data_IF_974147896757
#
_entry.id   IF_974147896757
#
_cell.length_a   1.000
_cell.length_b   1.000
_cell.length_c   1.000
_cell.angle_alpha   90.00
_cell.angle_beta   90.00
_cell.angle_gamma   90.00
#
_symmetry.space_group_name_H-M   'P 1'
#
loop_
_entity.id
_entity.type
_entity.pdbx_description
1 polymer ?
#
# COMPACT_ATOMS: atom_id res chain seq x y z
N UNK A 1 30.83 -9.08 67.19
CA UNK A 1 30.51 -9.85 67.46
C UNK A 1 29.00 -10.88 66.76
N UNK A 2 29.39 -12.05 66.64
CA UNK A 2 28.54 -13.11 66.05
C UNK A 2 27.18 -13.37 66.82
N UNK A 3 26.22 -13.27 65.61
CA UNK A 3 25.33 -14.25 66.13
C UNK A 3 24.64 -14.29 64.77
N UNK A 4 24.85 -15.71 64.28
CA UNK A 4 23.93 -16.55 63.57
C UNK A 4 22.65 -17.13 63.96
N UNK A 5 21.29 -17.26 63.62
CA UNK A 5 20.66 -18.54 63.34
C UNK A 5 19.43 -18.92 62.59
N UNK A 6 19.31 -19.12 61.19
CA UNK A 6 18.23 -20.71 60.65
C UNK A 6 17.16 -19.90 60.24
N UNK A 7 17.53 -20.44 58.34
CA UNK A 7 16.24 -20.51 57.74
C UNK A 7 15.11 -20.59 58.04
N UNK A 8 13.91 -20.66 57.48
CA UNK A 8 13.32 -21.10 57.01
C UNK A 8 12.31 -21.08 55.54
N UNK A 9 12.50 -22.05 54.68
CA UNK A 9 11.85 -22.17 53.38
C UNK A 9 10.57 -22.24 52.87
N UNK A 10 10.51 -21.36 52.28
CA UNK A 10 8.89 -21.19 51.67
C UNK A 10 8.72 -21.02 50.21
N UNK A 11 8.26 -22.58 50.00
CA UNK A 11 7.73 -22.72 47.98
C UNK A 11 6.48 -21.65 48.27
N UNK A 12 6.79 -20.53 47.49
CA UNK A 12 5.68 -19.60 47.12
C UNK A 12 5.30 -19.74 45.96
N UNK A 13 4.80 -20.91 45.71
CA UNK A 13 3.99 -21.00 44.29
C UNK A 13 3.14 -20.08 44.13
N UNK A 14 2.40 -19.07 43.35
CA UNK A 14 1.52 -18.11 43.10
C UNK A 14 0.39 -18.85 42.78
N UNK A 15 -0.56 -18.62 43.71
CA UNK A 15 -2.05 -18.98 43.28
C UNK A 15 -2.79 -18.89 41.90
N UNK A 16 -2.83 -19.30 41.10
CA UNK A 16 -3.50 -18.31 40.19
C UNK A 16 -5.16 -18.77 40.56
N UNK A 17 -6.02 -17.49 40.25
CA UNK A 17 -7.67 -17.67 40.20
C UNK A 17 -8.22 -18.47 39.40
N UNK A 18 -9.18 -19.54 39.72
CA UNK A 18 -9.75 -20.41 38.48
C UNK A 18 -10.18 -19.35 37.77
N UNK A 19 -10.27 -19.97 36.35
CA UNK A 19 -10.90 -19.29 34.80
C UNK A 19 -12.24 -19.46 34.76
N UNK A 20 -12.50 -18.65 34.09
CA UNK A 20 -14.10 -17.85 34.46
C UNK A 20 -15.06 -19.38 33.65
N UNK A 21 -15.75 -19.79 34.15
CA UNK A 21 -16.64 -21.05 33.47
C UNK A 21 -17.82 -20.09 32.28
N UNK A 22 -17.33 -20.44 31.39
CA UNK A 22 -18.33 -19.99 29.76
C UNK A 22 -18.92 -20.60 29.77
N UNK A 23 -20.51 -20.64 29.75
CA UNK A 23 -21.82 -21.24 29.44
C UNK A 23 -21.73 -21.62 27.90
N UNK A 24 -22.04 -23.02 27.40
CA UNK A 24 -22.00 -23.57 26.29
C UNK A 24 -22.77 -22.96 25.59
N UNK A 25 -22.71 -22.05 24.14
CA UNK A 25 -23.59 -21.64 23.62
C UNK A 25 -24.38 -22.56 22.71
N UNK A 26 -25.77 -22.25 22.84
CA UNK A 26 -26.62 -23.20 22.27
C UNK A 26 -26.78 -22.61 20.74
N UNK A 27 -26.80 -23.43 20.33
CA UNK A 27 -26.68 -24.02 18.50
C UNK A 27 -28.21 -23.27 18.46
N UNK A 28 -28.69 -22.29 17.84
CA UNK A 28 -30.05 -22.15 17.28
C UNK A 28 -29.97 -22.55 16.22
N UNK A 29 -30.68 -24.01 16.37
CA UNK A 29 -31.32 -24.47 14.69
C UNK A 29 -32.23 -23.73 13.59
N UNK A 30 -31.84 -22.63 12.98
CA UNK A 30 -32.43 -22.08 12.13
C UNK A 30 -31.23 -22.12 10.65
N UNK A 31 -31.80 -22.51 9.35
CA UNK A 31 -31.43 -23.01 8.03
C UNK A 31 -30.65 -21.77 7.98
N UNK A 32 -29.26 -21.79 7.67
CA UNK A 32 -28.85 -20.45 6.98
C UNK A 32 -29.10 -20.26 5.51
N UNK A 33 -29.68 -19.04 5.50
CA UNK A 33 -30.11 -18.53 4.16
C UNK A 33 -28.75 -18.70 2.94
N UNK A 34 -29.24 -19.76 2.16
CA UNK A 34 -27.55 -19.84 1.29
C UNK A 34 -27.63 -18.46 0.50
N UNK A 35 -26.62 -17.87 0.96
CA UNK A 35 -25.73 -16.38 0.10
C UNK A 35 -26.08 -16.87 -1.70
N UNK A 36 -27.17 -15.91 -1.84
CA UNK A 36 -27.62 -15.80 -2.75
C UNK A 36 -26.22 -15.06 -3.42
N UNK A 37 -25.55 -15.04 -4.60
CA UNK A 37 -24.52 -13.96 -5.07
C UNK A 37 -25.42 -13.43 -5.61
N UNK A 38 -25.69 -12.13 -4.49
CA UNK A 38 -25.97 -11.17 -5.33
C UNK A 38 -25.10 -10.60 -6.30
N UNK A 39 -26.08 -10.44 -7.87
CA UNK A 39 -24.77 -9.54 -8.74
C UNK A 39 -25.44 -8.60 -8.80
N UNK A 40 -24.73 -7.17 -7.84
CA UNK A 40 -24.58 -5.86 -8.01
C UNK A 40 -24.43 -5.18 -9.06
N UNK A 41 -25.92 -5.59 -10.14
CA UNK A 41 -25.76 -4.63 -11.08
C UNK A 41 -25.70 -3.13 -10.77
N UNK A 42 -24.77 -1.90 -11.24
CA UNK A 42 -24.66 -0.89 -10.79
C UNK A 42 -23.41 -0.38 -9.55
N UNK A 43 -23.19 -1.92 -8.96
CA UNK A 43 -21.64 -1.29 -7.72
C UNK A 43 -20.71 -0.37 -8.72
N UNK A 44 -20.50 -0.71 -9.92
CA UNK A 44 -19.12 0.45 -10.54
C UNK A 44 -19.61 1.71 -10.55
N UNK A 45 -21.36 2.16 -10.74
CA UNK A 45 -21.50 3.35 -10.87
C UNK A 45 -21.72 3.73 -9.56
N UNK A 46 -21.60 3.36 -8.74
CA UNK A 46 -22.09 3.34 -7.02
C UNK A 46 -20.05 3.73 -6.63
N UNK A 47 -19.64 3.06 -6.75
CA UNK A 47 -18.21 3.03 -6.45
C UNK A 47 -17.77 4.45 -7.02
N UNK A 48 -17.92 4.80 -8.39
CA UNK A 48 -17.67 6.01 -9.22
C UNK A 48 -18.23 7.44 -8.78
N UNK A 49 -19.46 6.76 -7.75
CA UNK A 49 -19.54 8.13 -7.26
C UNK A 49 -19.68 8.34 -5.65
N UNK A 50 -19.29 7.57 -5.00
CA UNK A 50 -18.90 7.57 -3.52
C UNK A 50 -17.25 7.80 -3.55
N UNK A 51 -16.44 7.18 -4.37
CA UNK A 51 -15.32 7.02 -4.68
C UNK A 51 -14.61 8.16 -5.90
N UNK A 52 -15.11 8.50 -6.50
CA UNK A 52 -14.84 9.53 -7.31
C UNK A 52 -14.24 8.45 -9.01
N UNK A 53 -14.47 9.33 -10.10
CA UNK A 53 -14.07 8.15 -11.16
C UNK A 53 -13.08 7.91 -11.31
N UNK A 54 -13.30 6.76 -11.46
CA UNK A 54 -11.91 5.58 -11.39
C UNK A 54 -11.27 5.68 -10.32
N UNK A 55 -11.52 5.53 -9.07
CA UNK A 55 -11.00 5.52 -7.63
C UNK A 55 -11.13 3.77 -7.15
N UNK A 56 -11.12 3.03 -7.68
CA UNK A 56 -10.46 1.60 -7.86
C UNK A 56 -10.30 1.26 -9.36
N UNK A 57 -8.35 1.37 -10.16
CA UNK A 57 -8.41 0.45 -10.87
C UNK A 57 -8.65 -0.74 -10.62
N UNK A 58 -9.42 -1.61 -10.80
CA UNK A 58 -9.53 -3.36 -10.88
C UNK A 58 -8.24 -3.63 -10.99
N UNK A 59 -7.98 -4.48 -10.03
CA UNK A 59 -6.63 -4.84 -10.25
C UNK A 59 -5.79 -5.44 -11.62
N UNK A 60 -5.19 -4.88 -12.66
CA UNK A 60 -5.69 -5.49 -14.08
C UNK A 60 -5.38 -7.10 -14.03
N UNK A 61 -6.64 -7.57 -14.30
CA UNK A 61 -7.06 -8.85 -14.56
C UNK A 61 -6.17 -9.46 -15.93
N UNK A 62 -5.53 -8.69 -16.33
CA UNK A 62 -4.24 -9.81 -17.66
C UNK A 62 -3.67 -10.96 -16.49
N UNK A 63 -3.26 -12.50 -17.10
CA UNK A 63 -2.65 -13.40 -16.95
C UNK A 63 -1.42 -12.82 -16.47
N UNK A 64 -1.24 -12.18 -15.25
CA UNK A 64 0.20 -11.68 -14.46
C UNK A 64 1.06 -12.85 -14.11
N UNK A 65 1.46 -13.69 -15.13
CA UNK A 65 2.46 -14.59 -14.23
C UNK A 65 3.66 -13.89 -13.73
N UNK A 66 4.69 -15.07 -12.96
CA UNK A 66 5.85 -14.25 -12.91
C UNK A 66 6.52 -13.68 -13.96
N UNK A 67 7.31 -12.55 -13.30
CA UNK A 67 8.20 -11.93 -14.85
C UNK A 67 7.41 -10.57 -15.75
N UNK A 68 6.30 -10.28 -15.06
CA UNK A 68 5.12 -9.32 -15.47
C UNK A 68 6.13 -7.81 -15.41
N UNK A 69 5.63 -7.05 -15.86
CA UNK A 69 6.44 -5.41 -15.20
C UNK A 69 4.93 -4.62 -14.50
N UNK A 70 5.32 -4.30 -13.38
CA UNK A 70 4.36 -4.12 -12.27
C UNK A 70 4.30 -2.26 -12.78
N UNK A 71 3.05 -1.86 -12.66
CA UNK A 71 2.81 -0.24 -12.30
C UNK A 71 1.90 0.07 -11.37
N UNK A 72 3.06 0.25 -10.29
CA UNK A 72 1.69 0.45 -8.89
C UNK A 72 2.02 1.84 -8.75
N UNK A 73 0.14 2.08 -8.58
CA UNK A 73 0.34 3.57 -7.84
C UNK A 73 0.29 3.76 -6.43
N UNK A 74 0.66 4.49 -5.11
CA UNK A 74 0.21 4.47 -4.32
C UNK A 74 0.02 6.26 -4.33
N UNK A 75 -1.60 6.88 -3.67
CA UNK A 75 -1.85 7.52 -3.43
C UNK A 75 -2.36 7.96 -1.63
N UNK A 76 -3.04 8.95 -0.99
CA UNK A 76 -3.97 9.10 -0.19
C UNK A 76 -4.85 9.40 -0.76
N UNK A 77 -6.15 8.83 -0.58
CA UNK A 77 -7.27 9.13 -0.98
C UNK A 77 -8.18 10.29 -0.58
N UNK A 78 -9.09 11.05 -1.51
CA UNK A 78 -9.77 12.61 -0.84
C UNK A 78 -8.24 13.90 -0.69
N UNK A 79 -7.01 13.05 -0.80
CA UNK A 79 -6.48 14.43 -0.74
C UNK A 79 -5.50 14.91 -1.56
N UNK A 80 -6.42 15.57 -2.40
CA UNK A 80 -5.73 16.34 -3.77
C UNK A 80 -4.86 15.42 -4.53
N UNK A 81 -3.64 16.27 -4.16
CA UNK A 81 -2.23 15.81 -5.02
C UNK A 81 -1.67 14.62 -4.73
N UNK A 82 -1.99 14.64 -3.25
CA UNK A 82 -1.64 13.26 -2.65
C UNK A 82 -2.07 11.75 -3.04
N UNK A 83 -3.49 12.27 -3.73
CA UNK A 83 -4.07 11.00 -4.43
C UNK A 83 -3.70 10.30 -5.88
N UNK A 84 -2.41 11.05 -6.42
CA UNK A 84 -2.07 11.07 -7.73
C UNK A 84 -1.65 9.50 -8.14
N UNK A 85 -1.10 8.52 -7.24
CA UNK A 85 -1.22 7.51 -7.69
C UNK A 85 -2.29 6.99 -8.17
N UNK A 86 -3.29 6.52 -7.63
CA UNK A 86 -4.64 6.40 -7.65
C UNK A 86 -5.37 6.80 -8.73
N UNK A 87 -5.56 8.49 -8.84
CA UNK A 87 -6.26 8.89 -9.95
C UNK A 87 -5.34 8.94 -11.63
N UNK A 88 -3.90 8.83 -11.36
CA UNK A 88 -3.18 8.74 -12.30
C UNK A 88 -3.43 7.17 -13.27
N UNK A 89 -3.43 5.94 -12.73
CA UNK A 89 -3.87 4.58 -12.48
C UNK A 89 -5.18 4.63 -13.55
N UNK A 90 -6.00 5.68 -12.92
CA UNK A 90 -7.51 5.22 -13.20
C UNK A 90 -7.35 5.91 -14.74
N UNK A 91 -6.89 6.83 -15.25
CA UNK A 91 -6.77 7.53 -16.65
C UNK A 91 -5.54 6.24 -17.25
N UNK A 92 -4.45 6.29 -16.71
CA UNK A 92 -3.46 4.80 -17.81
C UNK A 92 -4.21 3.83 -17.84
N UNK A 93 -5.64 3.48 -16.41
CA UNK A 93 -6.53 1.68 -17.45
C UNK A 93 -7.07 2.22 -18.75
N UNK A 94 -7.51 3.42 -19.19
CA UNK A 94 -8.25 3.77 -20.35
C UNK A 94 -7.67 3.72 -21.48
N UNK A 95 -6.23 3.30 -21.61
CA UNK A 95 -5.53 3.56 -22.20
C UNK A 95 -4.97 1.80 -22.62
N UNK A 96 -4.11 1.97 -23.94
CA UNK A 96 -3.92 0.63 -24.41
C UNK A 96 -2.09 0.49 -23.58
N UNK A 97 -1.94 -0.97 -23.37
CA UNK A 97 -0.67 -1.23 -22.92
C UNK A 97 0.17 -2.34 -23.14
N UNK A 98 1.11 -2.38 -23.22
CA UNK A 98 2.11 -4.03 -24.08
C UNK A 98 1.38 -4.74 -23.05
N UNK A 99 1.23 -6.45 -23.82
CA UNK A 99 1.24 -7.58 -22.82
C UNK A 99 2.00 -7.61 -21.72
N UNK A 100 1.74 -8.24 -20.47
CA UNK A 100 2.45 -8.52 -19.84
C UNK A 100 2.56 -6.95 -18.59
N UNK A 101 1.92 -6.07 -19.04
CA UNK A 101 2.44 -4.66 -18.41
C UNK A 101 0.78 -5.05 -17.35
N UNK A 102 0.80 -4.96 -15.95
CA UNK A 102 0.10 -5.01 -14.93
C UNK A 102 -0.12 -3.57 -14.26
N UNK A 103 -1.35 -3.12 -14.31
CA UNK A 103 -1.86 -1.67 -13.41
C UNK A 103 -2.15 -2.27 -12.23
N UNK A 104 -1.47 -1.49 -11.31
CA UNK A 104 -2.45 -1.71 -9.91
C UNK A 104 -2.34 -0.71 -8.87
N UNK A 105 -3.56 -0.82 -8.15
CA UNK A 105 -3.53 0.25 -7.30
C UNK A 105 -3.12 -0.37 -5.74
N UNK A 106 -1.96 0.27 -5.22
CA UNK A 106 -1.22 -0.12 -4.02
C UNK A 106 -1.05 0.74 -2.91
N UNK A 107 -2.17 1.80 -3.16
CA UNK A 107 -2.72 2.60 -1.96
C UNK A 107 -3.31 1.34 -0.77
N UNK A 108 -3.28 0.84 0.45
CA UNK A 108 -3.46 -0.04 1.07
C UNK A 108 -2.12 -0.73 2.06
N UNK A 109 -1.84 -1.35 3.04
CA UNK A 109 -1.31 -1.39 3.84
C UNK A 109 -0.06 -1.67 3.45
N UNK A 110 1.43 -1.28 3.18
CA UNK A 110 2.34 -1.77 3.15
C UNK A 110 2.53 -3.77 3.02
N UNK A 111 2.60 -4.02 4.03
CA UNK A 111 2.51 -5.33 4.53
C UNK A 111 1.21 -6.29 3.50
N UNK A 112 0.31 -5.90 3.12
CA UNK A 112 0.23 -6.31 1.39
C UNK A 112 0.41 -6.38 0.39
N UNK A 113 1.17 -5.22 0.30
CA UNK A 113 1.70 -4.65 -0.82
C UNK A 113 3.04 -5.65 -1.13
N UNK A 114 3.88 -5.49 -0.12
CA UNK A 114 4.67 -6.76 0.30
C UNK A 114 4.38 -8.77 -0.24
N UNK A 115 2.97 -8.93 0.22
CA UNK A 115 3.04 -10.28 -0.13
C UNK A 115 2.13 -10.21 -1.52
N UNK A 116 1.55 -9.19 -1.88
CA UNK A 116 1.25 -9.05 -3.14
C UNK A 116 2.25 -8.88 -4.34
N UNK A 117 3.61 -8.68 -3.61
CA UNK A 117 4.88 -8.21 -5.08
C UNK A 117 5.17 -10.07 -4.90
N UNK A 118 5.33 -10.17 -3.71
CA UNK A 118 5.59 -11.95 -3.34
C UNK A 118 5.04 -13.07 -4.18
N UNK A 119 3.74 -13.12 -4.42
CA UNK A 119 3.02 -13.60 -5.34
C UNK A 119 3.02 -13.65 -6.81
N UNK A 120 2.93 -11.93 -6.99
CA UNK A 120 2.88 -11.80 -8.03
C UNK A 120 4.63 -11.99 -9.24
N UNK A 121 5.83 -11.94 -8.47
CA UNK A 121 6.97 -12.07 -8.46
C UNK A 121 7.31 -11.09 -9.67
N UNK A 122 7.00 -9.76 -9.91
CA UNK A 122 7.23 -9.08 -11.07
C UNK A 122 8.58 -8.55 -11.43
N UNK A 123 8.69 -9.15 -12.51
CA UNK A 123 10.41 -8.59 -13.22
C UNK A 123 10.75 -7.21 -13.19
N UNK A 124 10.24 -6.46 -13.14
CA UNK A 124 9.87 -5.34 -13.17
C UNK A 124 9.33 -4.30 -11.92
N UNK A 125 9.11 -3.16 -11.24
CA UNK A 125 8.22 -2.65 -11.03
C UNK A 125 8.58 -1.45 -10.70
N UNK A 126 7.38 -0.35 -11.57
CA UNK A 126 7.12 0.83 -11.64
C UNK A 126 6.51 1.92 -10.45
N UNK A 127 7.07 2.32 -9.60
CA UNK A 127 6.19 2.82 -8.49
C UNK A 127 6.07 4.28 -8.87
N UNK A 128 4.19 4.60 -8.45
CA UNK A 128 3.77 6.12 -8.88
C UNK A 128 3.64 6.78 -7.06
N UNK A 129 3.78 7.82 -6.95
CA UNK A 129 3.07 8.68 -6.06
C UNK A 129 3.61 10.47 -6.06
N UNK A 130 2.96 11.04 -4.92
CA UNK A 130 2.94 12.27 -4.58
C UNK A 130 3.30 12.49 -3.47
N UNK A 131 4.36 13.13 -3.28
CA UNK A 131 5.32 13.22 -1.93
C UNK A 131 5.69 14.63 -1.75
N UNK A 132 5.44 15.24 -0.41
CA UNK A 132 5.95 16.24 -0.17
C UNK A 132 7.37 16.12 0.34
N UNK A 133 8.19 16.68 -0.54
CA UNK A 133 10.17 16.20 -0.42
C UNK A 133 10.40 17.54 -0.25
N UNK A 134 9.54 18.75 -0.27
CA UNK A 134 10.11 20.47 -0.36
C UNK A 134 11.33 20.54 -0.92
N UNK A 135 11.61 19.63 -2.09
CA UNK A 135 13.16 20.00 -2.83
C UNK A 135 13.02 20.45 -4.57
N UNK A 136 11.17 20.68 -4.69
CA UNK A 136 11.67 21.22 -5.64
C UNK A 136 9.90 22.05 -6.12
N UNK A 137 9.59 23.12 -7.36
CA UNK A 137 8.36 23.45 -6.91
C UNK A 137 7.22 22.81 -7.23
N UNK A 138 6.20 22.52 -6.77
CA UNK A 138 4.69 22.00 -7.10
C UNK A 138 5.04 21.40 -8.83
N UNK A 139 4.32 20.15 -8.97
CA UNK A 139 4.51 19.61 -9.84
C UNK A 139 5.88 19.02 -11.21
N UNK A 140 6.94 19.22 -10.15
CA UNK A 140 8.35 18.92 -10.25
C UNK A 140 8.18 17.24 -10.05
N UNK A 141 8.60 16.45 -11.34
CA UNK A 141 8.90 15.14 -11.57
C UNK A 141 10.54 14.82 -10.70
N UNK A 142 10.13 13.56 -9.69
CA UNK A 142 11.59 12.97 -9.43
C UNK A 142 11.34 11.43 -10.15
N UNK A 143 12.61 11.38 -10.69
CA UNK A 143 12.65 9.52 -10.85
C UNK A 143 13.93 9.27 -10.64
N UNK A 144 13.51 7.89 -9.85
CA UNK A 144 15.12 7.49 -9.63
C UNK A 144 15.02 6.00 -9.59
N UNK A 145 16.25 5.08 -9.67
CA UNK A 145 15.81 3.70 -9.29
C UNK A 145 16.16 3.40 -8.00
N UNK A 146 15.57 2.16 -7.60
CA UNK A 146 15.28 2.20 -5.99
C UNK A 146 16.56 1.37 -5.51
N UNK A 147 17.57 0.67 -6.58
CA UNK A 147 18.94 0.37 -5.94
C UNK A 147 19.98 1.57 -6.25
N UNK A 148 19.69 2.76 -6.73
CA UNK A 148 20.61 3.33 -6.62
C UNK A 148 20.42 4.36 -5.50
N UNK A 149 19.28 3.88 -4.17
CA UNK A 149 19.16 4.45 -2.81
C UNK A 149 20.14 3.72 -1.85
N UNK A 150 20.14 4.26 -0.97
CA UNK A 150 21.21 3.76 0.45
C UNK A 150 19.96 2.71 0.94
N UNK A 151 20.19 1.41 1.35
CA UNK A 151 19.97 0.75 2.16
C UNK A 151 18.52 1.79 3.37
N UNK A 152 17.64 1.46 3.70
CA UNK A 152 16.89 2.22 4.53
C UNK A 152 17.84 1.80 5.54
N UNK A 153 17.42 2.70 6.93
CA UNK A 153 18.05 2.52 8.19
C UNK A 153 16.84 1.59 9.16
N UNK A 154 17.44 0.65 10.12
CA UNK A 154 16.48 -0.28 10.17
C UNK A 154 15.34 0.24 11.53
N UNK A 155 16.26 1.54 12.07
CA UNK A 155 15.17 2.51 12.77
C UNK A 155 13.98 3.02 12.34
N UNK A 156 14.57 3.91 10.71
CA UNK A 156 13.51 4.35 10.07
C UNK A 156 12.70 3.29 9.60
N UNK A 157 12.67 2.14 9.00
CA UNK A 157 11.90 1.17 8.75
C UNK A 157 10.47 0.58 9.71
N UNK A 158 11.48 1.06 11.16
CA UNK A 158 10.74 0.60 12.33
C UNK A 158 9.63 1.85 12.84
N UNK A 159 10.18 3.05 12.96
CA UNK A 159 9.55 4.13 13.06
C UNK A 159 8.08 4.34 11.82
N UNK A 160 8.45 4.07 10.24
CA UNK A 160 7.39 3.50 9.61
C UNK A 160 6.34 2.50 9.50
N UNK A 161 6.52 1.25 10.24
CA UNK A 161 5.84 0.35 10.71
C UNK A 161 5.10 0.14 11.43
N UNK A 162 5.82 1.51 12.44
CA UNK A 162 4.96 1.88 14.01
C UNK A 162 3.88 2.66 13.08
N UNK A 163 4.14 3.69 12.85
CA UNK A 163 3.30 4.78 11.78
C UNK A 163 2.13 4.15 10.80
N UNK A 164 2.42 3.31 9.97
CA UNK A 164 1.78 2.44 9.51
C UNK A 164 0.32 1.76 10.29
N UNK A 165 0.83 1.45 11.57
CA UNK A 165 -0.27 0.65 12.68
C UNK A 165 -1.41 1.90 13.15
N UNK A 166 -0.81 3.18 12.90
CA UNK A 166 -1.82 4.58 12.62
C UNK A 166 -2.70 4.54 11.36
N UNK A 167 -2.39 3.69 10.35
CA UNK A 167 -3.58 3.54 9.06
C UNK A 167 -2.72 3.97 8.40
N UNK A 168 -1.45 5.24 8.63
CA UNK A 168 -0.78 5.66 7.59
C UNK A 168 0.09 4.96 6.25
N UNK A 169 -0.66 5.31 4.79
CA UNK A 169 -0.18 4.16 3.83
C UNK A 169 -0.10 5.60 2.75
N UNK A 170 1.27 5.32 2.47
CA UNK A 170 2.13 6.46 1.48
C UNK A 170 3.24 5.92 1.29
N UNK A 171 3.91 5.94 -0.22
CA UNK A 171 4.80 5.48 -1.05
C UNK A 171 6.35 5.13 -0.12
N UNK A 172 6.61 6.19 0.78
CA UNK A 172 7.80 5.92 2.53
C UNK A 172 7.41 4.57 2.89
N UNK A 173 6.27 4.24 3.24
CA UNK A 173 5.89 3.00 4.07
C UNK A 173 5.77 1.77 2.98
N UNK A 174 5.59 1.93 1.88
CA UNK A 174 5.09 1.23 0.99
C UNK A 174 6.88 0.47 0.62
N UNK A 175 7.65 1.86 0.20
CA UNK A 175 9.70 1.58 0.07
C UNK A 175 9.49 0.61 1.61
N UNK A 176 9.69 1.43 2.54
CA UNK A 176 10.53 0.72 3.68
C UNK A 176 10.15 -0.21 3.80
N UNK A 177 8.93 -1.08 3.91
CA UNK A 177 8.39 -2.53 4.20
C UNK A 177 9.13 -3.62 3.05
N UNK A 178 8.85 -3.05 1.76
CA UNK A 178 8.91 -3.76 0.49
C UNK A 178 10.69 -3.98 0.26
N UNK A 179 11.40 -3.20 0.78
CA UNK A 179 12.73 -2.95 0.46
C UNK A 179 13.49 -3.89 2.19
N UNK A 180 12.93 -3.77 2.92
CA UNK A 180 13.44 -4.49 4.15
C UNK A 180 13.52 -5.97 4.29
N UNK A 181 12.14 -6.23 3.72
CA UNK A 181 11.87 -7.90 3.31
C UNK A 181 11.85 -8.54 1.82
N UNK A 182 13.07 -7.70 1.00
CA UNK A 182 13.67 -8.05 -0.28
C UNK A 182 12.43 -8.09 -1.59
N UNK A 183 11.09 -8.08 -1.07
CA UNK A 183 9.57 -7.93 -1.98
C UNK A 183 10.10 -6.90 -3.60
N UNK A 184 10.20 -5.75 -3.26
CA UNK A 184 10.79 -5.82 -4.73
C UNK A 184 11.63 -6.18 -5.52
N UNK A 185 11.92 -6.12 -6.98
CA UNK A 185 12.84 -6.46 -7.66
C UNK A 185 13.95 -5.46 -7.50
N UNK A 186 15.19 -5.99 -7.93
CA UNK A 186 16.28 -4.91 -8.04
C UNK A 186 15.92 -4.16 -9.40
N UNK A 187 15.19 -4.55 -10.54
CA UNK A 187 14.92 -3.12 -11.38
C UNK A 187 13.42 -2.58 -10.96
N UNK A 188 12.85 -1.89 -10.15
CA UNK A 188 12.48 -1.24 -9.26
C UNK A 188 12.90 0.40 -9.38
N UNK A 189 11.62 0.92 -10.23
CA UNK A 189 12.11 2.57 -10.92
C UNK A 189 10.74 3.13 -10.02
N UNK A 190 11.30 4.15 -9.09
CA UNK A 190 10.14 5.55 -8.51
C UNK A 190 9.87 6.65 -9.34
N UNK A 191 8.79 7.11 -9.45
CA UNK A 191 8.23 8.63 -9.89
C UNK A 191 7.16 8.94 -9.41
N UNK A 192 8.04 10.07 -8.45
CA UNK A 192 7.49 10.78 -7.75
C UNK A 192 6.90 12.54 -8.10
N UNK A 193 5.78 12.99 -7.75
CA UNK A 193 5.54 14.51 -8.12
C UNK A 193 5.48 15.21 -6.67
N UNK A 194 6.05 16.45 -6.57
CA UNK A 194 6.16 17.41 -5.59
C UNK A 194 4.73 17.98 -5.41
N UNK A 195 3.61 17.70 -4.66
CA UNK A 195 2.20 18.20 -4.72
C UNK A 195 2.56 19.86 -4.33
N UNK A 196 1.18 20.64 -4.50
CA UNK A 196 0.77 21.78 -4.54
C UNK A 196 -0.13 21.85 -3.19
N UNK A 197 -1.15 20.99 -3.26
CA UNK A 197 -2.10 20.65 -2.41
C UNK A 197 -2.04 19.56 -2.06
N UNK A 198 -2.58 19.12 -0.54
CA UNK A 198 -2.83 18.29 0.30
C UNK A 198 -3.96 17.92 1.14
N UNK A 199 -4.86 18.98 1.08
CA UNK A 199 -6.39 19.48 1.94
C UNK A 199 -7.24 18.18 1.15
N UNK A 200 -8.61 17.97 2.22
CA UNK A 200 -9.51 17.01 1.43
C UNK A 200 -9.74 17.73 0.82
N UNK A 201 -10.04 17.02 -0.89
CA UNK A 201 -10.74 17.05 -1.30
C UNK A 201 -10.54 16.48 -3.12
N UNK A 202 -10.90 16.72 -4.14
CA UNK A 202 -10.86 15.88 -5.22
C UNK A 202 -10.36 16.77 -6.57
N UNK A 203 -9.30 15.37 -7.40
CA UNK A 203 -8.82 15.93 -8.60
C UNK A 203 -7.24 16.83 -8.09
N UNK A 204 -6.32 17.24 -9.07
CA UNK A 204 -5.27 17.70 -8.49
C UNK A 204 -5.24 19.34 -8.93
N UNK A 205 -4.45 19.74 -8.02
CA UNK A 205 -3.72 20.93 -8.62
C UNK A 205 -3.70 21.06 -10.24
N UNK A 206 -3.61 22.72 -10.60
CA UNK A 206 -3.19 22.66 -11.80
C UNK A 206 -1.35 22.24 -11.81
N UNK A 207 -0.34 22.71 -11.43
CA UNK A 207 0.80 22.20 -11.65
C UNK A 207 1.03 20.63 -11.74
N UNK A 208 0.71 19.87 -11.20
CA UNK A 208 0.52 18.15 -10.55
C UNK A 208 -0.30 17.72 -12.00
N UNK A 209 -1.45 18.29 -12.10
CA UNK A 209 -2.26 18.02 -13.40
C UNK A 209 -1.15 18.60 -14.80
N UNK A 210 -0.68 19.65 -14.74
CA UNK A 210 -0.23 19.45 -16.28
C UNK A 210 1.31 18.21 -16.31
N UNK A 211 1.86 18.01 -15.07
CA UNK A 211 2.99 16.53 -14.92
C UNK A 211 2.20 15.50 -15.10
N UNK A 212 0.80 15.14 -15.50
CA UNK A 212 0.09 13.84 -15.34
C UNK A 212 0.81 13.46 -17.02
N UNK A 213 0.91 14.19 -18.18
CA UNK A 213 1.21 13.15 -19.40
C UNK A 213 2.57 12.77 -19.45
N UNK A 214 3.39 13.90 -19.01
CA UNK A 214 5.02 13.72 -18.58
C UNK A 214 5.48 12.38 -18.07
N UNK A 215 4.65 12.41 -16.62
CA UNK A 215 4.84 10.76 -16.09
C UNK A 215 4.13 9.42 -17.06
N UNK A 216 2.76 9.93 -17.52
CA UNK A 216 2.98 8.84 -18.29
C UNK A 216 3.82 8.59 -19.31
N UNK A 217 4.36 9.91 -20.11
CA UNK A 217 5.61 9.05 -21.40
C UNK A 217 6.80 8.38 -20.32
N UNK A 218 7.05 8.94 -19.04
CA UNK A 218 8.11 8.30 -18.41
C UNK A 218 7.83 6.85 -18.09
N UNK A 219 6.42 6.27 -17.61
CA UNK A 219 6.06 5.04 -17.54
C UNK A 219 5.78 4.30 -18.46
N UNK A 220 5.52 4.83 -19.91
CA UNK A 220 5.47 4.07 -21.19
C UNK A 220 7.13 3.89 -21.64
N UNK A 221 7.97 4.58 -21.11
CA UNK A 221 9.56 4.54 -21.23
C UNK A 221 9.77 3.17 -20.46
N UNK A 222 9.60 3.12 -19.02
CA UNK A 222 10.07 2.37 -18.64
C UNK A 222 9.32 0.74 -18.74
N UNK A 223 7.87 0.88 -19.03
CA UNK A 223 7.41 -0.38 -19.67
C UNK A 223 8.15 -0.86 -20.89
N UNK A 224 8.90 -0.32 -21.74
CA UNK A 224 8.73 -0.72 -22.76
C UNK A 224 10.20 -1.48 -22.76
N UNK A 225 10.75 -1.23 -21.53
CA UNK A 225 12.71 -1.79 -21.86
C UNK A 225 12.99 -3.39 -21.59
#
# INVERSE_FOLDING_TARGET
MHTGVMRAASDGTPHNPPDPVTPPLRAAAGAEPAASAATWAGRDEVLDTLLGPGAQVKPGRADAGPGCTLVGGIGLPWLRDLDFGTNWLARAATLVWPDGVVLEDLSYAAHRVMHRLQELQPGRVVLLGCMPRGTGPPGSIRRYRLSEMPDPDPGEVHDRLGEAVGGIVDLDHTLAVCRHWNALPDDTVVIEVEPAESEFGWGFSQPVEDAVDEVLDMVRHEVAR
#
